data_IF_657744847955
#
_entry.id   IF_657744847955
#
_cell.length_a   1.000
_cell.length_b   1.000
_cell.length_c   1.000
_cell.angle_alpha   90.00
_cell.angle_beta   90.00
_cell.angle_gamma   90.00
#
_symmetry.space_group_name_H-M   'P 1'
#
loop_
_entity.id
_entity.type
_entity.pdbx_description
1 polymer ?
#
# COMPACT_ATOMS: atom_id res chain seq x y z
N UNK A 1 2.02 -11.15 -59.59
CA UNK A 1 1.61 -11.53 -58.38
C UNK A 1 2.54 -10.61 -57.51
N UNK A 2 1.72 -9.35 -57.36
CA UNK A 2 2.18 -8.39 -55.87
C UNK A 2 2.06 -8.72 -54.99
N UNK A 3 2.80 -9.30 -54.02
CA UNK A 3 2.79 -9.57 -52.43
C UNK A 3 1.98 -8.60 -51.49
N UNK A 4 0.57 -8.84 -50.97
CA UNK A 4 0.34 -7.84 -50.17
C UNK A 4 1.16 -7.93 -48.72
N UNK A 5 1.86 -7.76 -47.95
CA UNK A 5 2.97 -7.74 -47.05
C UNK A 5 2.61 -6.24 -46.21
N UNK A 6 1.39 -5.70 -45.55
CA UNK A 6 1.23 -4.84 -45.20
C UNK A 6 -0.11 -4.79 -44.60
N UNK A 7 0.12 -5.03 -43.40
CA UNK A 7 -0.63 -4.34 -41.93
C UNK A 7 -0.67 -5.72 -40.67
N UNK A 8 0.48 -6.12 -40.51
CA UNK A 8 1.00 -6.57 -39.31
C UNK A 8 1.45 -5.84 -38.40
N UNK A 9 1.93 -4.82 -38.71
CA UNK A 9 2.73 -3.51 -37.95
C UNK A 9 1.65 -2.88 -37.23
N UNK A 10 0.22 -2.65 -37.88
CA UNK A 10 -0.53 -1.88 -36.93
C UNK A 10 -1.16 -2.24 -35.37
N UNK A 11 -1.28 -3.81 -36.26
CA UNK A 11 -1.64 -4.46 -34.80
C UNK A 11 -0.62 -4.60 -33.55
N UNK A 12 0.72 -4.63 -33.77
CA UNK A 12 1.30 -4.90 -32.92
C UNK A 12 1.41 -3.99 -31.59
N UNK A 13 1.38 -2.32 -32.36
CA UNK A 13 1.07 -1.22 -31.56
C UNK A 13 -0.01 -1.22 -30.68
N UNK A 14 -0.80 -2.05 -30.39
CA UNK A 14 -1.97 -2.66 -29.41
C UNK A 14 -2.06 -3.67 -28.42
N UNK A 15 -1.21 -4.06 -28.60
CA UNK A 15 -0.23 -5.06 -27.68
C UNK A 15 1.18 -4.44 -26.44
N UNK A 16 1.47 -2.89 -26.96
CA UNK A 16 2.24 -2.60 -25.81
C UNK A 16 1.64 -2.50 -24.43
N UNK A 17 2.12 -3.55 -23.68
CA UNK A 17 1.60 -3.27 -22.24
C UNK A 17 2.12 -2.25 -21.68
N UNK A 18 0.99 -0.79 -20.88
CA UNK A 18 1.20 -0.55 -20.79
C UNK A 18 2.14 0.04 -19.54
N UNK A 19 3.06 0.69 -19.73
CA UNK A 19 4.63 0.83 -19.15
C UNK A 19 3.28 1.23 -17.75
N UNK A 20 3.82 0.39 -16.50
CA UNK A 20 2.79 0.87 -15.10
C UNK A 20 3.57 1.96 -15.39
N UNK A 21 2.43 2.95 -14.66
CA UNK A 21 2.88 4.33 -14.28
C UNK A 21 3.25 4.20 -12.44
N UNK A 22 4.48 4.88 -12.10
CA UNK A 22 4.75 4.61 -11.02
C UNK A 22 3.99 4.75 -10.00
N UNK A 23 3.43 3.79 -9.46
CA UNK A 23 1.75 3.67 -8.63
C UNK A 23 2.49 4.69 -7.45
N UNK A 24 2.10 6.18 -7.56
CA UNK A 24 1.90 7.04 -6.28
C UNK A 24 0.83 6.84 -5.41
N UNK A 25 1.65 5.95 -4.15
CA UNK A 25 0.84 5.86 -3.12
C UNK A 25 1.17 7.43 -2.02
N UNK A 26 -0.04 7.75 -1.09
CA UNK A 26 -0.28 8.80 -0.45
C UNK A 26 -1.24 7.86 1.15
N UNK A 27 -0.26 8.56 2.27
CA UNK A 27 -1.12 7.76 3.23
C UNK A 27 -1.91 9.11 3.88
N UNK A 28 -3.28 8.96 4.11
CA UNK A 28 -4.55 8.96 3.97
C UNK A 28 -4.48 9.05 6.22
N UNK A 29 -4.64 8.24 6.31
CA UNK A 29 -4.34 8.44 8.24
C UNK A 29 -3.24 7.26 8.46
N UNK A 30 -2.64 7.35 9.47
CA UNK A 30 -2.14 6.09 10.49
C UNK A 30 -2.19 6.43 12.10
N UNK A 31 -2.62 5.41 12.36
CA UNK A 31 -3.07 5.65 13.90
C UNK A 31 -2.59 4.05 14.97
N UNK A 32 -2.63 4.70 15.96
CA UNK A 32 -2.16 2.96 17.28
C UNK A 32 -3.10 3.37 18.19
N UNK A 33 -4.70 3.13 17.94
CA UNK A 33 -5.31 3.00 19.41
C UNK A 33 -5.10 1.79 20.21
N UNK A 34 -5.84 2.00 21.37
CA UNK A 34 -6.38 0.71 22.35
C UNK A 34 -7.07 0.45 21.80
N UNK A 35 -7.14 -0.61 21.67
CA UNK A 35 -7.92 -1.38 20.99
C UNK A 35 -8.93 -2.44 22.68
N UNK A 36 -8.35 -2.83 23.37
CA UNK A 36 -8.73 -3.06 24.59
C UNK A 36 -8.05 -3.25 25.80
N UNK A 37 -8.48 -3.55 27.17
CA UNK A 37 -7.71 -3.74 28.01
C UNK A 37 -8.46 -5.04 29.18
N UNK A 38 -7.39 -5.59 29.88
CA UNK A 38 -7.66 -7.40 30.25
C UNK A 38 -6.87 -7.69 30.95
N UNK A 39 -6.40 -8.59 32.09
CA UNK A 39 -5.53 -9.27 32.77
C UNK A 39 -4.09 -8.75 32.83
N UNK A 40 -4.51 -7.53 33.02
CA UNK A 40 -3.11 -6.88 33.01
C UNK A 40 -2.54 -6.09 32.30
N UNK A 41 -2.67 -6.33 30.97
CA UNK A 41 -2.60 -6.14 29.30
C UNK A 41 -3.21 -4.75 28.54
N UNK A 42 -2.93 -4.43 27.75
CA UNK A 42 -3.61 -3.15 27.07
C UNK A 42 -3.28 -3.37 25.74
N UNK A 43 -3.98 -3.70 25.00
CA UNK A 43 -4.64 -4.28 23.41
C UNK A 43 -4.21 -3.21 22.65
N UNK A 44 -3.24 -3.06 21.78
CA UNK A 44 -3.42 -1.91 20.72
C UNK A 44 -3.32 -2.46 19.29
N UNK A 45 -3.71 -1.65 18.17
CA UNK A 45 -3.81 -2.03 16.91
C UNK A 45 -3.24 -1.00 16.18
N UNK A 46 -2.08 -1.54 15.26
CA UNK A 46 -1.67 -0.29 13.68
C UNK A 46 -2.45 -0.50 12.86
N UNK A 47 -3.42 0.96 12.72
CA UNK A 47 -4.23 1.15 11.85
C UNK A 47 -3.71 1.84 10.50
N UNK A 48 -3.87 1.67 9.29
CA UNK A 48 -3.32 2.42 8.11
C UNK A 48 -4.69 2.31 7.02
N UNK A 49 -4.61 4.03 7.00
CA UNK A 49 -5.25 3.91 5.19
C UNK A 49 -4.89 4.81 4.19
N UNK A 50 -4.10 4.64 3.37
CA UNK A 50 -3.71 4.94 2.27
C UNK A 50 -4.43 4.79 0.66
N UNK A 51 -4.08 5.92 -0.05
CA UNK A 51 -4.93 6.38 -1.12
C UNK A 51 -3.58 5.26 -2.15
N UNK A 52 -3.88 5.17 -3.47
CA UNK A 52 -3.24 4.39 -4.23
C UNK A 52 -3.62 4.84 -5.97
N UNK A 53 -3.07 5.77 -6.55
CA UNK A 53 -2.82 6.60 -7.71
C UNK A 53 -3.11 5.75 -8.89
N UNK A 54 -3.42 5.81 -9.48
CA UNK A 54 -4.88 4.41 -10.16
C UNK A 54 -3.99 3.31 -11.00
N UNK A 55 -4.09 2.43 -10.03
CA UNK A 55 -3.52 1.00 -10.59
C UNK A 55 -4.19 0.32 -11.97
N UNK A 56 -3.31 -0.11 -12.56
CA UNK A 56 -4.48 -1.25 -13.19
C UNK A 56 -5.26 -2.43 -12.59
N UNK A 57 -6.24 -2.59 -13.00
CA UNK A 57 -7.24 -3.91 -12.78
C UNK A 57 -6.04 -4.85 -12.13
N UNK A 58 -6.87 -5.63 -11.18
CA UNK A 58 -5.78 -6.75 -10.56
C UNK A 58 -4.40 -6.96 -9.50
N UNK A 59 -4.48 -5.59 -9.28
CA UNK A 59 -3.64 -5.09 -8.04
C UNK A 59 -3.30 -5.84 -6.72
N UNK A 60 -2.79 -5.54 -5.78
CA UNK A 60 -3.05 -5.74 -4.55
C UNK A 60 -1.78 -4.57 -3.54
N UNK A 61 -2.49 -3.82 -2.50
CA UNK A 61 -2.02 -2.92 -1.53
C UNK A 61 -1.68 -3.81 -0.58
N UNK A 62 -0.59 -3.29 0.50
CA UNK A 62 -0.19 -4.15 1.53
C UNK A 62 1.05 -2.64 2.67
N UNK A 63 1.29 -3.30 3.63
CA UNK A 63 2.04 -2.45 4.24
C UNK A 63 3.22 -3.37 4.70
N UNK A 64 4.20 -3.30 5.18
CA UNK A 64 5.33 -3.83 6.11
C UNK A 64 5.67 -2.90 7.07
N UNK A 65 5.31 -3.58 8.31
CA UNK A 65 5.65 -2.66 9.41
C UNK A 65 6.37 -3.15 11.08
N UNK A 66 7.26 -2.34 11.35
CA UNK A 66 7.81 -2.92 12.68
C UNK A 66 7.60 -2.12 13.87
N UNK A 67 8.19 -2.51 15.10
CA UNK A 67 8.09 -1.61 16.17
C UNK A 67 9.56 -1.69 17.02
N UNK A 68 10.25 -2.58 16.40
CA UNK A 68 11.94 -3.06 16.88
C UNK A 68 12.77 -2.31 15.81
N UNK A 69 12.51 -1.52 15.14
CA UNK A 69 13.73 -0.84 14.12
C UNK A 69 13.70 -1.69 13.31
N UNK A 70 12.91 -2.11 12.86
CA UNK A 70 13.29 -3.66 11.32
C UNK A 70 14.10 -4.65 11.97
N UNK A 71 13.99 -5.04 12.98
CA UNK A 71 14.97 -6.28 13.81
C UNK A 71 13.56 -7.63 13.18
N UNK A 72 12.68 -7.11 13.39
CA UNK A 72 11.45 -7.81 13.23
C UNK A 72 10.53 -7.38 12.21
N UNK A 73 10.41 -7.89 10.94
CA UNK A 73 9.31 -7.51 9.99
C UNK A 73 7.56 -8.18 10.08
N UNK A 74 6.41 -7.49 10.11
CA UNK A 74 5.70 -7.94 9.95
C UNK A 74 4.90 -7.55 8.21
N UNK A 75 3.99 -8.06 7.74
CA UNK A 75 3.34 -7.91 6.54
C UNK A 75 1.75 -8.15 6.82
N UNK A 76 1.18 -7.02 5.97
CA UNK A 76 0.05 -6.89 6.15
C UNK A 76 -0.32 -6.63 4.94
N UNK A 77 -2.01 -7.28 4.72
CA UNK A 77 -2.61 -7.18 3.16
C UNK A 77 -3.89 -5.90 3.30
N UNK A 78 -4.05 -4.82 2.59
CA UNK A 78 -4.74 -4.10 2.81
C UNK A 78 -6.10 -4.00 2.26
N UNK A 79 -6.80 -4.10 2.69
CA UNK A 79 -8.46 -3.99 1.95
C UNK A 79 -8.86 -2.60 0.79
N UNK A 80 -9.54 -3.16 -0.21
CA UNK A 80 -9.77 -2.07 -0.59
C UNK A 80 -10.98 -1.05 -0.44
N UNK A 81 -11.44 0.10 -0.03
CA UNK A 81 -12.88 0.40 0.31
C UNK A 81 -13.27 1.27 -0.61
N UNK A 82 -12.78 2.17 -1.03
CA UNK A 82 -13.54 3.09 -2.03
C UNK A 82 -12.69 3.96 -3.57
N UNK A 83 -13.40 4.39 -4.38
CA UNK A 83 -12.68 4.99 -5.04
C UNK A 83 -13.39 6.80 -4.66
N UNK A 84 -11.58 7.37 -4.93
CA UNK A 84 -11.53 8.78 -4.10
C UNK A 84 -11.52 9.27 -5.01
N UNK A 85 -12.12 10.95 -5.87
CA UNK A 85 -12.05 12.00 -6.82
C UNK A 85 -10.27 12.56 -6.31
N UNK A 86 -9.61 12.49 -7.43
CA UNK A 86 -8.27 13.24 -7.27
C UNK A 86 -7.95 14.44 -7.85
N UNK A 87 -6.98 15.60 -7.55
CA UNK A 87 -7.15 16.86 -8.00
C UNK A 87 -6.93 16.66 -9.55
N UNK A 88 -6.22 15.81 -10.41
CA UNK A 88 -5.91 15.44 -11.40
C UNK A 88 -7.30 15.30 -12.54
N UNK A 89 -8.42 15.01 -12.01
CA UNK A 89 -9.96 14.56 -12.49
C UNK A 89 -9.64 13.18 -12.57
N UNK A 90 -9.13 12.22 -12.47
CA UNK A 90 -9.38 10.74 -12.35
C UNK A 90 -9.68 10.50 -10.65
N UNK A 91 -9.61 8.72 -10.54
CA UNK A 91 -9.67 8.74 -9.51
C UNK A 91 -8.54 7.61 -8.75
N UNK A 92 -8.36 7.67 -7.05
CA UNK A 92 -7.42 7.20 -6.55
C UNK A 92 -8.39 6.13 -5.67
N UNK A 93 -7.86 4.80 -5.68
CA UNK A 93 -8.18 3.80 -4.48
C UNK A 93 -7.98 4.33 -3.35
N UNK A 94 -8.92 4.00 -2.68
CA UNK A 94 -8.36 4.16 -0.82
C UNK A 94 -8.49 2.43 -0.05
N UNK A 95 -7.38 2.18 0.25
CA UNK A 95 -7.35 1.13 1.11
C UNK A 95 -6.95 1.03 2.79
N UNK A 96 -7.59 0.12 3.44
CA UNK A 96 -7.23 0.09 4.70
C UNK A 96 -6.86 -1.01 5.63
N UNK A 97 -6.09 -1.32 6.40
CA UNK A 97 -5.92 -2.43 7.32
C UNK A 97 -5.84 -2.35 8.72
N UNK A 98 -5.77 -2.99 9.18
CA UNK A 98 -5.85 -3.11 10.82
C UNK A 98 -5.01 -4.15 11.65
N UNK A 99 -4.18 -4.01 12.18
CA UNK A 99 -3.39 -5.16 12.58
C UNK A 99 -2.60 -5.06 14.16
N UNK A 100 -2.72 -6.63 14.79
CA UNK A 100 -2.98 -6.22 16.18
C UNK A 100 -1.48 -6.28 16.47
N UNK A 101 -1.44 -5.44 17.47
CA UNK A 101 0.29 -5.45 18.20
C UNK A 101 0.27 -6.26 19.35
N UNK A 102 1.20 -7.57 19.30
CA UNK A 102 1.16 -8.40 20.42
C UNK A 102 1.26 -7.89 21.79
N UNK A 103 0.39 -7.95 22.80
CA UNK A 103 0.77 -7.31 24.19
C UNK A 103 1.67 -7.15 25.11
N UNK A 104 2.74 -7.98 24.99
CA UNK A 104 4.10 -8.47 25.25
C UNK A 104 5.06 -7.33 25.01
N UNK A 105 4.53 -6.85 23.80
CA UNK A 105 6.21 -6.04 23.12
C UNK A 105 5.77 -5.13 23.35
N UNK A 106 7.29 -4.30 24.03
CA UNK A 106 7.27 -2.77 24.34
C UNK A 106 8.07 -2.22 23.51
N UNK A 107 7.10 -0.82 22.99
CA UNK A 107 8.06 -0.33 21.65
C UNK A 107 7.05 0.98 22.02
N UNK A 108 7.99 2.43 21.43
CA UNK A 108 7.44 3.23 21.44
C UNK A 108 6.99 3.94 20.05
N UNK A 109 7.29 3.37 18.88
CA UNK A 109 6.48 3.89 17.69
C UNK A 109 6.64 2.67 16.66
N UNK A 110 5.14 2.48 15.67
CA UNK A 110 5.33 1.51 14.56
C UNK A 110 6.07 2.47 13.43
N UNK A 111 7.36 1.94 12.82
CA UNK A 111 7.69 2.29 11.84
C UNK A 111 6.86 1.52 10.57
N UNK A 112 6.97 2.25 9.28
CA UNK A 112 6.28 1.31 8.37
C UNK A 112 6.33 1.90 6.87
N UNK A 113 6.36 0.91 5.39
CA UNK A 113 6.08 1.10 4.47
C UNK A 113 4.92 0.59 3.74
N UNK A 114 4.50 1.29 2.67
CA UNK A 114 3.25 0.72 1.76
C UNK A 114 3.92 0.09 0.19
N UNK A 115 3.49 -0.82 0.68
CA UNK A 115 3.92 -1.50 -0.72
C UNK A 115 2.45 -1.99 -2.07
N UNK A 116 2.01 -2.03 -3.13
CA UNK A 116 1.52 -2.43 -4.53
C UNK A 116 1.88 -3.40 -4.82
N UNK A 117 1.30 -4.30 -5.12
CA UNK A 117 1.99 -5.55 -6.75
C UNK A 117 0.70 -4.68 -7.72
N UNK A 118 1.14 -5.12 -8.71
CA UNK A 118 0.94 -4.70 -9.69
C UNK A 118 0.32 -6.67 -10.21
N UNK A 119 -0.51 -6.28 -11.48
CA UNK A 119 -1.29 -7.89 -11.87
C UNK A 119 -0.03 -8.87 -12.54
N UNK A 120 1.13 -8.44 -12.71
CA UNK A 120 2.15 -9.03 -13.29
C UNK A 120 3.12 -9.49 -11.54
N UNK A 121 3.03 -9.02 -10.66
CA UNK A 121 3.63 -9.71 -9.34
C UNK A 121 5.01 -8.57 -8.96
N UNK A 122 4.82 -7.07 -9.73
CA UNK A 122 5.78 -6.12 -9.54
C UNK A 122 5.59 -5.46 -8.56
N UNK A 123 6.41 -5.51 -7.50
CA UNK A 123 6.43 -4.55 -6.47
C UNK A 123 6.30 -3.16 -6.38
N UNK A 124 6.18 -2.24 -5.94
CA UNK A 124 6.27 -0.85 -5.96
C UNK A 124 6.11 -0.53 -4.18
N UNK A 125 6.96 0.34 -3.88
CA UNK A 125 7.41 0.39 -2.60
C UNK A 125 6.97 2.30 -2.41
N UNK A 126 6.38 2.73 -1.23
CA UNK A 126 6.16 3.68 -0.55
C UNK A 126 7.26 4.00 0.87
N UNK A 127 7.90 4.37 0.60
CA UNK A 127 8.88 4.12 2.19
C UNK A 127 9.35 5.76 2.57
N UNK A 128 8.62 6.34 2.26
CA UNK A 128 9.11 8.01 2.69
C UNK A 128 10.42 8.65 2.26
N UNK A 129 10.48 8.04 1.02
CA UNK A 129 12.12 8.78 0.67
C UNK A 129 12.95 7.41 1.46
N UNK A 130 13.10 6.59 1.84
CA UNK A 130 14.05 6.27 2.81
C UNK A 130 13.88 6.37 3.91
N UNK A 131 13.03 7.25 4.67
CA UNK A 131 13.12 7.55 6.09
C UNK A 131 12.26 6.38 6.59
N UNK A 132 10.43 5.72 5.76
CA UNK A 132 9.59 5.08 6.40
C UNK A 132 8.91 6.03 7.24
N UNK A 133 7.73 5.65 7.27
CA UNK A 133 6.56 6.51 8.10
C UNK A 133 6.61 6.03 9.70
N UNK A 134 5.97 7.01 10.16
CA UNK A 134 6.37 6.35 11.85
C UNK A 134 5.15 7.05 12.48
N UNK A 135 4.31 6.09 13.16
CA UNK A 135 3.32 6.60 14.01
C UNK A 135 3.51 6.52 15.35
N UNK A 136 3.31 7.13 16.25
CA UNK A 136 3.50 6.91 17.78
C UNK A 136 2.25 6.18 18.59
N UNK A 137 2.05 5.67 19.59
CA UNK A 137 0.96 5.30 20.26
C UNK A 137 -0.38 6.33 20.69
N UNK A 138 -0.92 6.74 20.27
CA UNK A 138 -2.19 7.89 20.87
C UNK A 138 -1.70 8.69 19.52
N UNK A 139 -1.22 8.66 18.65
CA UNK A 139 -1.19 10.23 17.77
C UNK A 139 -2.00 9.93 16.66
N UNK A 140 -2.92 11.23 16.05
CA UNK A 140 -3.82 11.36 14.94
C UNK A 140 -2.59 12.49 14.19
#
# INVERSE_FOLDING_TARGET
MKKRLGSLAAALFLLLPMTAAAETTWVVDASVPVVGAGGGYVFREFRVTTGVWPVAAGHTAGVVYTWDNWQTTQWGTLTWQYNAANAYGSQDEVWKGSFLIPPHVSWSSVQYAIYVDDAAGNRTWNNNNGQNFVVVPGGA
#
